data_IF_393256851160
#
_entry.id   IF_393256851160
#
_cell.length_a   1.000
_cell.length_b   1.000
_cell.length_c   1.000
_cell.angle_alpha   90.00
_cell.angle_beta   90.00
_cell.angle_gamma   90.00
#
_symmetry.space_group_name_H-M   'P 1'
#
loop_
_entity.id
_entity.type
_entity.pdbx_description
1 polymer ?
#
# COMPACT_ATOMS: atom_id res chain seq x y z
N UNK A 1 -4.29 -29.93 3.73
CA UNK A 1 -5.01 -29.45 4.95
C UNK A 1 -5.73 -28.13 4.53
N UNK A 2 -7.09 -28.42 4.96
CA UNK A 2 -7.94 -27.42 4.17
C UNK A 2 -8.00 -26.14 4.80
N UNK A 3 -7.46 -24.80 4.44
CA UNK A 3 -7.15 -23.86 5.10
C UNK A 3 -8.46 -23.48 5.66
N UNK A 4 -8.74 -23.09 7.17
CA UNK A 4 -9.72 -22.29 7.74
C UNK A 4 -9.77 -21.37 6.91
N UNK A 5 -11.24 -21.15 6.76
CA UNK A 5 -12.44 -19.65 6.16
C UNK A 5 -11.21 -18.96 7.16
N UNK A 6 -10.70 -17.99 6.87
CA UNK A 6 -10.30 -16.89 7.80
C UNK A 6 -11.37 -15.71 8.22
N UNK A 7 -12.03 -15.39 7.39
CA UNK A 7 -13.40 -14.98 7.37
C UNK A 7 -14.72 -16.41 7.13
N UNK A 8 -15.34 -15.44 8.16
CA UNK A 8 -16.97 -16.80 8.75
C UNK A 8 -18.18 -15.59 8.24
N UNK A 9 -18.61 -15.15 7.77
CA UNK A 9 -19.73 -14.31 7.82
C UNK A 9 -19.80 -13.40 6.49
N UNK A 10 -21.22 -13.12 5.61
CA UNK A 10 -20.78 -11.95 5.13
C UNK A 10 -20.54 -10.71 5.36
N UNK A 11 -19.97 -10.02 5.43
CA UNK A 11 -20.55 -8.71 5.95
C UNK A 11 -20.63 -7.90 5.23
N UNK A 12 -21.66 -6.75 5.21
CA UNK A 12 -22.20 -5.64 4.08
C UNK A 12 -21.44 -4.93 4.01
N UNK A 13 -21.04 -3.69 2.87
CA UNK A 13 -20.32 -2.91 2.75
C UNK A 13 -20.04 -1.82 3.93
N UNK A 14 -20.95 -1.33 4.38
CA UNK A 14 -21.19 -0.27 5.39
C UNK A 14 -19.58 -0.90 6.75
N UNK A 15 -19.94 -2.25 6.92
CA UNK A 15 -19.30 -2.40 7.98
C UNK A 15 -17.83 -2.88 7.55
N UNK A 16 -17.49 -3.26 6.08
CA UNK A 16 -16.62 -3.26 5.34
C UNK A 16 -15.52 -1.87 4.89
N UNK A 17 -16.26 -0.80 4.73
CA UNK A 17 -15.57 0.30 4.56
C UNK A 17 -15.59 1.11 5.97
N UNK A 18 -15.84 0.87 7.06
CA UNK A 18 -15.40 1.77 8.25
C UNK A 18 -13.98 1.14 8.87
N UNK A 19 -14.63 -0.32 9.23
CA UNK A 19 -13.31 -1.11 9.20
C UNK A 19 -12.36 -1.53 8.63
N UNK A 20 -12.08 -0.81 7.19
CA UNK A 20 -10.71 -1.02 6.69
C UNK A 20 -10.14 0.27 7.23
N UNK A 21 -8.40 0.30 7.95
CA UNK A 21 -7.93 0.44 7.99
C UNK A 21 -5.74 0.52 7.63
N UNK A 22 -5.33 2.08 7.70
CA UNK A 22 -4.00 1.59 7.36
C UNK A 22 -3.35 0.89 8.37
N UNK A 23 -3.01 -0.44 7.94
CA UNK A 23 -2.03 -1.80 9.18
C UNK A 23 -0.42 -1.26 8.98
N UNK A 24 0.15 -1.07 9.62
CA UNK A 24 1.72 -0.93 9.96
C UNK A 24 2.46 -1.34 11.03
N UNK A 25 1.90 -2.77 11.05
CA UNK A 25 2.17 -4.04 12.03
C UNK A 25 1.39 -5.19 11.71
N UNK A 26 2.31 -6.27 11.03
CA UNK A 26 1.42 -7.30 10.57
C UNK A 26 2.44 -8.65 11.18
N UNK A 27 1.81 -9.42 11.30
CA UNK A 27 2.63 -11.08 11.92
C UNK A 27 3.29 -11.65 10.72
N UNK A 28 4.12 -11.98 10.97
CA UNK A 28 5.22 -12.83 10.10
C UNK A 28 4.65 -14.40 9.64
N UNK A 29 2.71 -14.21 9.51
CA UNK A 29 2.36 -15.40 9.50
C UNK A 29 1.80 -15.59 8.11
N UNK A 30 2.64 -16.58 7.03
CA UNK A 30 2.01 -16.33 5.62
C UNK A 30 0.60 -16.21 5.40
N UNK A 31 0.60 -15.37 4.11
CA UNK A 31 -1.34 -15.33 3.71
C UNK A 31 -1.25 -16.85 2.35
N UNK A 32 -2.15 -17.70 2.65
CA UNK A 32 -1.85 -18.59 1.67
C UNK A 32 -2.40 -18.01 0.04
N UNK A 33 -1.43 -18.39 -0.79
CA UNK A 33 -1.63 -17.95 -2.01
C UNK A 33 -3.24 -18.22 -2.58
N UNK A 34 -3.87 -18.94 -2.40
CA UNK A 34 -5.15 -19.42 -3.03
C UNK A 34 -6.01 -17.84 -2.59
N UNK A 35 -6.01 -17.42 -1.01
CA UNK A 35 -7.04 -16.74 -0.73
C UNK A 35 -6.36 -15.41 -1.37
N UNK A 36 -4.83 -15.10 -1.80
CA UNK A 36 -4.56 -14.17 -2.33
C UNK A 36 -5.07 -13.74 -3.77
N UNK A 37 -5.39 -14.87 -4.41
CA UNK A 37 -5.72 -14.97 -6.02
C UNK A 37 -7.31 -14.80 -5.77
N UNK A 38 -8.11 -15.55 -4.66
CA UNK A 38 -9.65 -15.17 -4.22
C UNK A 38 -9.95 -13.21 -4.24
N UNK A 39 -9.32 -12.40 -3.20
CA UNK A 39 -8.80 -11.31 -2.84
C UNK A 39 -9.00 -10.80 -4.21
N UNK A 40 -7.81 -10.93 -5.21
CA UNK A 40 -7.19 -10.39 -6.36
C UNK A 40 -8.43 -10.82 -7.50
N UNK A 41 -9.27 -11.64 -7.36
CA UNK A 41 -10.52 -11.82 -8.34
C UNK A 41 -11.28 -11.26 -7.90
N UNK A 42 -11.82 -10.44 -6.75
CA UNK A 42 -12.93 -10.14 -6.21
C UNK A 42 -12.55 -8.23 -6.70
N UNK A 43 -11.21 -7.84 -6.04
CA UNK A 43 -10.76 -6.78 -6.86
C UNK A 43 -11.05 -6.15 -8.31
N UNK A 44 -10.62 -7.35 -9.07
CA UNK A 44 -10.93 -7.10 -10.66
C UNK A 44 -12.03 -6.89 -11.30
N UNK A 45 -13.33 -7.41 -10.15
CA UNK A 45 -14.54 -6.68 -10.53
C UNK A 45 -14.79 -5.37 -10.47
N UNK A 46 -13.66 -4.56 -10.37
CA UNK A 46 -13.92 -2.92 -10.14
C UNK A 46 -14.17 -2.17 -11.46
N UNK A 47 -15.20 -1.04 -11.53
CA UNK A 47 -15.35 -0.77 -12.76
C UNK A 47 -14.16 -0.34 -13.94
N UNK A 48 -13.83 -0.19 -15.44
CA UNK A 48 -12.95 0.44 -15.89
C UNK A 48 -13.74 1.03 -16.96
N UNK A 49 -12.85 2.38 -17.11
CA UNK A 49 -13.44 3.20 -18.89
C UNK A 49 -13.29 1.94 -19.92
N UNK A 50 -14.49 1.63 -20.49
CA UNK A 50 -14.49 0.74 -21.45
C UNK A 50 -14.70 -0.31 -21.03
N UNK A 51 -13.99 -0.64 -19.71
CA UNK A 51 -13.84 -2.27 -19.08
C UNK A 51 -12.17 -2.22 -19.65
N UNK A 52 -11.58 -1.38 -20.07
CA UNK A 52 -10.07 -1.41 -20.61
C UNK A 52 -9.18 -2.10 -18.92
N UNK A 53 -9.66 -2.77 -18.46
CA UNK A 53 -8.78 -2.74 -17.04
C UNK A 53 -7.63 -2.53 -16.95
N UNK A 54 -6.79 -1.74 -16.78
CA UNK A 54 -5.41 -1.31 -16.94
C UNK A 54 -4.26 -1.59 -16.33
N UNK A 55 -4.79 -2.38 -15.49
CA UNK A 55 -3.85 -2.66 -14.17
C UNK A 55 -3.11 -4.09 -14.11
N UNK A 56 -2.01 -4.30 -14.22
CA UNK A 56 -0.90 -5.20 -13.54
C UNK A 56 -0.79 -5.58 -12.26
N UNK A 57 -0.88 -6.31 -11.95
CA UNK A 57 -0.51 -6.85 -10.33
C UNK A 57 0.82 -8.18 -9.96
N UNK A 58 1.65 -7.42 -9.39
CA UNK A 58 2.44 -7.92 -9.28
C UNK A 58 3.00 -8.50 -7.63
N UNK A 59 2.43 -9.70 -7.42
CA UNK A 59 2.34 -10.13 -6.15
C UNK A 59 3.87 -11.02 -5.73
N UNK A 60 4.01 -10.04 -4.39
CA UNK A 60 5.67 -10.35 -4.05
C UNK A 60 5.77 -11.07 -2.47
N UNK A 61 6.65 -12.45 -2.36
CA UNK A 61 6.08 -13.00 -0.89
C UNK A 61 7.69 -13.74 -0.88
N UNK A 62 7.76 -13.76 0.23
CA UNK A 62 9.20 -14.49 0.92
C UNK A 62 10.26 -14.19 -0.10
N UNK A 63 11.18 -14.74 -0.50
CA UNK A 63 12.56 -14.59 -0.65
C UNK A 63 12.14 -13.04 -1.93
N UNK A 64 12.01 -13.19 -2.80
CA UNK A 64 11.71 -11.58 -3.99
C UNK A 64 11.23 -10.59 -3.06
N UNK A 65 10.30 -10.47 -2.48
CA UNK A 65 9.42 -9.51 -1.64
C UNK A 65 11.10 -9.30 -0.15
N UNK A 66 11.93 -9.38 -0.09
CA UNK A 66 12.74 -9.67 0.91
C UNK A 66 14.12 -8.93 0.17
N UNK A 67 14.15 -9.47 -1.54
CA UNK A 67 15.04 -8.87 -1.79
C UNK A 67 14.82 -7.39 -2.33
N UNK A 68 13.30 -6.89 -2.98
CA UNK A 68 13.06 -5.57 -2.79
C UNK A 68 12.78 -4.64 -1.55
N UNK A 69 12.79 -5.00 -0.16
CA UNK A 69 12.76 -4.75 1.05
C UNK A 69 14.97 -3.69 0.72
N UNK A 70 15.29 -5.23 0.98
CA UNK A 70 16.92 -4.92 0.39
C UNK A 70 17.34 -3.52 -0.13
N UNK A 71 16.53 -3.98 -1.26
CA UNK A 71 16.95 -3.07 -2.65
C UNK A 71 16.69 -1.67 -1.87
N UNK A 72 15.23 -1.49 -2.00
CA UNK A 72 14.43 0.16 -1.43
C UNK A 72 15.62 0.62 0.17
N UNK A 73 15.75 -0.16 1.31
CA UNK A 73 16.76 0.19 2.00
C UNK A 73 17.64 0.97 1.46
N UNK A 74 18.60 0.00 0.77
CA UNK A 74 19.99 0.43 0.25
C UNK A 74 19.86 1.40 -0.17
N UNK A 75 18.64 1.76 -1.30
CA UNK A 75 18.78 3.07 -2.42
C UNK A 75 18.25 4.28 -1.42
N UNK A 76 17.56 4.04 0.04
CA UNK A 76 17.47 5.08 0.27
C UNK A 76 18.35 5.54 1.78
N UNK A 77 18.91 4.73 1.75
CA UNK A 77 20.46 4.91 2.78
C UNK A 77 21.30 5.42 1.50
N UNK A 78 21.68 5.21 0.42
CA UNK A 78 22.65 5.79 -0.57
C UNK A 78 22.51 7.33 -0.38
N UNK A 79 21.33 7.85 -0.27
CA UNK A 79 20.41 9.30 -0.47
C UNK A 79 20.53 9.57 -1.83
N UNK A 80 19.47 8.30 -2.42
CA UNK A 80 19.44 8.38 -4.15
C UNK A 80 18.25 9.46 -4.20
N UNK A 81 18.26 10.37 -4.98
CA UNK A 81 16.89 11.23 -5.25
C UNK A 81 15.67 10.34 -5.40
N UNK A 82 14.68 10.68 -5.27
CA UNK A 82 13.43 10.47 -5.20
C UNK A 82 12.80 10.64 -6.63
N UNK A 83 12.83 9.65 -7.84
CA UNK A 83 12.18 9.14 -9.00
C UNK A 83 10.80 8.71 -8.84
N UNK A 84 9.65 9.51 -9.25
CA UNK A 84 8.31 9.18 -9.34
C UNK A 84 7.48 8.73 -10.96
N UNK A 85 7.07 8.60 -11.04
CA UNK A 85 6.27 7.94 -12.24
C UNK A 85 5.48 9.23 -12.13
N UNK A 86 4.52 8.79 -10.93
CA UNK A 86 3.37 9.71 -11.05
C UNK A 86 4.13 10.77 -9.88
N UNK A 87 4.20 12.67 -11.24
CA UNK A 87 4.42 13.60 -10.51
C UNK A 87 3.96 13.94 -9.68
N UNK A 88 4.51 14.43 -8.46
CA UNK A 88 3.75 15.44 -7.37
C UNK A 88 4.52 16.99 -8.09
N UNK A 89 3.40 17.58 -8.95
CA UNK A 89 4.12 19.37 -8.99
C UNK A 89 4.21 20.15 -7.95
N UNK A 90 2.74 20.09 -6.89
CA UNK A 90 3.07 20.62 -5.71
C UNK A 90 2.82 19.71 -4.40
N UNK A 91 3.46 20.34 -3.11
CA UNK A 91 2.48 20.12 -1.80
C UNK A 91 1.62 20.58 -1.44
N UNK A 92 0.92 19.44 -0.99
CA UNK A 92 -0.27 19.45 -0.45
C UNK A 92 -0.47 21.00 0.33
N UNK A 93 -1.28 21.94 0.07
CA UNK A 93 -1.57 23.31 0.43
C UNK A 93 -3.15 23.13 2.03
N UNK A 94 -3.37 24.24 2.63
CA UNK A 94 -4.56 24.65 3.33
C UNK A 94 -4.80 23.34 4.41
N UNK A 95 -6.27 22.88 4.50
CA UNK A 95 -6.73 21.70 4.66
C UNK A 95 -5.86 20.55 4.36
N UNK A 96 -5.70 20.13 3.01
CA UNK A 96 -5.09 19.40 3.10
C UNK A 96 -3.38 19.20 3.49
N UNK A 97 -2.77 20.08 4.04
CA UNK A 97 -1.58 19.91 3.88
C UNK A 97 -1.83 19.88 5.98
N UNK A 98 -2.78 20.81 6.26
CA UNK A 98 -3.23 20.57 8.14
C UNK A 98 -3.67 18.80 8.47
N UNK A 99 -4.86 18.21 7.64
CA UNK A 99 -4.72 16.78 7.37
C UNK A 99 -3.62 15.90 7.74
N UNK A 100 -2.40 16.09 6.92
CA UNK A 100 -1.09 15.59 6.38
C UNK A 100 -0.13 15.88 7.93
N UNK A 101 -0.85 17.05 8.48
CA UNK A 101 -0.12 16.68 9.51
C UNK A 101 -0.53 16.69 11.00
N UNK A 102 -1.58 16.77 10.96
CA UNK A 102 -2.76 16.22 11.89
C UNK A 102 -2.69 14.51 11.99
N UNK A 103 -2.52 13.72 10.70
CA UNK A 103 -2.37 11.90 11.33
C UNK A 103 -0.91 12.09 11.32
N UNK A 104 0.04 12.62 10.81
CA UNK A 104 1.77 12.23 11.48
C UNK A 104 1.79 12.50 13.08
N UNK A 105 1.51 13.56 13.64
CA UNK A 105 1.25 13.77 14.90
C UNK A 105 0.41 12.70 15.93
N UNK A 106 -0.65 12.66 15.52
CA UNK A 106 -1.56 11.35 15.94
C UNK A 106 -0.67 9.73 15.91
N UNK A 107 -0.06 9.43 14.99
CA UNK A 107 0.36 8.42 14.81
C UNK A 107 1.84 8.42 15.46
N UNK A 108 2.49 9.41 15.56
CA UNK A 108 4.07 9.43 16.34
C UNK A 108 3.45 9.02 17.92
N UNK A 109 2.14 10.19 18.42
CA UNK A 109 2.38 10.37 19.70
C UNK A 109 1.29 8.84 20.04
N UNK A 110 0.91 7.95 19.22
CA UNK A 110 0.20 6.66 19.33
C UNK A 110 1.42 5.58 19.70
N UNK A 111 2.90 5.62 18.90
CA UNK A 111 3.93 5.12 19.24
C UNK A 111 4.31 5.76 20.15
N UNK A 112 4.38 6.48 21.11
CA UNK A 112 5.17 7.09 22.10
C UNK A 112 6.40 7.51 21.07
N UNK A 113 7.07 8.27 19.92
CA UNK A 113 8.01 8.99 19.83
C UNK A 113 7.94 10.01 19.14
N UNK A 114 8.77 11.36 20.21
CA UNK A 114 8.71 12.08 20.34
C UNK A 114 9.74 12.81 19.35
N UNK A 115 9.36 14.49 19.08
CA UNK A 115 9.36 15.33 17.94
C UNK A 115 11.19 15.16 17.77
N UNK A 116 11.53 15.23 18.71
CA UNK A 116 13.09 15.33 18.59
C UNK A 116 13.63 14.08 18.72
N UNK A 117 13.66 12.35 18.56
CA UNK A 117 13.55 11.12 18.62
C UNK A 117 13.89 11.23 17.14
N UNK A 118 14.62 11.81 16.63
CA UNK A 118 14.93 11.64 15.05
C UNK A 118 15.01 10.07 14.78
N UNK A 119 16.21 9.21 16.00
CA UNK A 119 16.23 8.09 15.18
C UNK A 119 15.27 6.83 15.38
N UNK A 120 13.60 7.06 16.16
CA UNK A 120 12.72 6.19 15.96
C UNK A 120 11.89 6.67 14.84
N UNK A 121 11.83 8.61 14.61
CA UNK A 121 11.05 8.62 13.33
C UNK A 121 12.18 8.42 12.00
N UNK A 122 13.12 7.75 12.09
CA UNK A 122 13.77 8.17 11.09
C UNK A 122 13.53 5.78 10.93
N UNK A 123 13.53 5.08 11.97
CA UNK A 123 13.25 4.16 11.70
C UNK A 123 11.81 3.77 11.39
N UNK A 124 10.99 4.59 12.01
CA UNK A 124 9.53 4.62 11.21
C UNK A 124 9.78 4.60 10.10
N UNK A 125 10.02 5.78 9.23
CA UNK A 125 9.92 5.91 7.89
C UNK A 125 10.66 4.79 7.42
N UNK A 126 11.68 3.97 7.47
CA UNK A 126 12.19 3.03 6.56
C UNK A 126 11.27 1.83 7.13
N UNK A 127 10.67 1.69 7.94
CA UNK A 127 9.81 0.49 7.72
C UNK A 127 8.60 0.49 6.82
N UNK A 128 8.32 1.89 6.41
CA UNK A 128 7.60 2.01 5.47
C UNK A 128 8.30 1.69 3.60
N UNK A 129 9.48 1.70 3.64
CA UNK A 129 10.55 1.36 2.56
C UNK A 129 10.47 -0.74 2.54
N UNK A 130 10.37 -1.09 3.70
CA UNK A 130 9.67 -2.27 3.90
C UNK A 130 8.92 -2.90 4.31
N UNK A 131 7.44 -1.76 3.73
CA UNK A 131 6.08 -2.65 3.47
C UNK A 131 5.61 -2.75 5.05
N UNK A 132 6.43 -2.24 5.90
CA UNK A 132 5.68 -2.23 7.28
C UNK A 132 5.96 -4.18 7.92
N UNK A 133 7.09 -4.96 7.11
CA UNK A 133 6.85 -6.66 7.38
C UNK A 133 6.02 -7.51 7.19
N UNK A 134 4.80 -6.55 6.37
CA UNK A 134 3.83 -7.54 6.03
C UNK A 134 4.50 -8.71 4.90
N UNK A 135 3.64 -9.66 5.15
CA UNK A 135 4.44 -11.22 4.41
C UNK A 135 3.95 -11.45 3.08
N UNK A 136 2.86 -10.03 2.62
CA UNK A 136 2.89 -10.11 1.09
C UNK A 136 2.87 -8.75 0.41
N UNK A 137 3.38 -7.82 -0.44
CA UNK A 137 3.30 -6.68 -1.12
C UNK A 137 2.72 -7.15 -2.67
N UNK A 138 1.76 -5.92 -2.97
CA UNK A 138 1.15 -6.07 -4.12
C UNK A 138 1.90 -4.57 -5.00
N UNK A 139 1.91 -4.88 -5.84
CA UNK A 139 2.80 -3.58 -6.65
C UNK A 139 1.71 -3.18 -8.05
N UNK A 140 1.29 -2.65 -8.00
CA UNK A 140 -0.14 -2.13 -9.37
C UNK A 140 0.85 -1.35 -9.91
N UNK A 141 0.67 -2.04 -11.89
CA UNK A 141 1.14 -1.28 -12.70
C UNK A 141 0.33 -0.97 -14.41
N UNK A 142 0.91 0.00 -14.41
CA UNK A 142 -0.13 -0.16 -15.74
C UNK A 142 0.99 -0.12 -16.91
N UNK A 143 0.39 -0.29 -18.20
CA UNK A 143 1.26 0.00 -19.20
C UNK A 143 1.83 1.29 -19.80
N UNK A 144 3.22 1.47 -19.93
CA UNK A 144 3.52 2.79 -20.14
C UNK A 144 2.97 3.48 -21.12
N UNK A 145 2.01 3.25 -21.96
CA UNK A 145 1.69 4.17 -23.07
C UNK A 145 0.53 4.90 -22.13
N UNK A 146 0.26 4.49 -20.83
CA UNK A 146 -1.07 4.94 -19.96
C UNK A 146 -0.69 6.10 -19.40
N UNK A 147 0.75 6.16 -18.87
CA UNK A 147 1.85 6.77 -18.04
C UNK A 147 0.68 7.95 -17.45
N UNK A 148 0.52 8.76 -18.82
CA UNK A 148 -0.16 10.09 -18.40
C UNK A 148 -1.83 10.02 -19.32
N UNK A 149 -2.59 8.97 -18.82
CA UNK A 149 -3.31 8.96 -18.59
C UNK A 149 -4.59 8.82 -17.53
N UNK A 150 -4.91 10.11 -16.81
CA UNK A 150 -5.27 10.01 -15.79
C UNK A 150 -7.07 9.31 -15.65
N UNK A 151 -7.40 8.46 -16.46
CA UNK A 151 -8.63 7.54 -16.45
C UNK A 151 -7.71 6.31 -16.30
N UNK A 152 -6.81 5.88 -16.62
CA UNK A 152 -6.13 4.60 -16.27
C UNK A 152 -5.71 4.78 -14.63
N UNK A 153 -5.05 5.55 -14.22
CA UNK A 153 -4.91 6.02 -12.71
C UNK A 153 -5.28 6.08 -12.23
N UNK A 154 -7.16 6.80 -12.17
CA UNK A 154 -8.66 6.62 -11.89
C UNK A 154 -9.04 5.22 -11.29
N UNK A 155 -8.50 4.42 -12.81
CA UNK A 155 -9.18 2.93 -12.90
C UNK A 155 -8.37 2.02 -11.72
N UNK A 156 -7.07 1.98 -12.10
CA UNK A 156 -6.53 1.31 -10.98
C UNK A 156 -6.34 2.18 -9.59
N UNK A 157 -6.80 3.00 -8.97
CA UNK A 157 -7.70 3.54 -7.89
C UNK A 157 -8.68 3.04 -7.43
N UNK A 158 -9.80 2.69 -8.30
CA UNK A 158 -10.83 2.29 -8.13
C UNK A 158 -10.39 0.31 -7.52
N UNK A 159 -9.63 -0.45 -8.38
CA UNK A 159 -9.08 -1.58 -8.44
C UNK A 159 -8.62 -1.79 -6.67
N UNK A 160 -7.88 -1.06 -6.41
CA UNK A 160 -7.01 -1.14 -5.26
C UNK A 160 -7.80 -0.97 -3.82
N UNK A 161 -9.17 -0.26 -4.13
CA UNK A 161 -10.19 -0.04 -3.06
C UNK A 161 -11.59 -1.12 -2.79
N UNK A 162 -11.69 -1.81 -4.06
CA UNK A 162 -12.60 -2.47 -4.51
C UNK A 162 -12.43 -4.20 -4.25
#
# INVERSE_FOLDING_TARGET
MAGKKLHSGKKDYETLAFERRSIRGFTKEPVPKELIQEVLAIAQRAPSSMNTQPWHFHVLTGDPLDRVRKGNTEKMMSGASVDREIKMNHGYQGPHRDRQVEIAVQLFEAMGIERDDKARRMDWTMRGFRQFDAPVSIVITLDKELEHDTIAHFDCGAVTYG
#
